data_IF_799917086834
#
_entry.id   IF_799917086834
#
_cell.length_a   1.000
_cell.length_b   1.000
_cell.length_c   1.000
_cell.angle_alpha   90.00
_cell.angle_beta   90.00
_cell.angle_gamma   90.00
#
_symmetry.space_group_name_H-M   'P 1'
#
loop_
_entity.id
_entity.type
_entity.pdbx_description
1 polymer ?
#
# COMPACT_ATOMS: atom_id res chain seq x y z
N UNK A 1 1.31 14.27 -16.08
CA UNK A 1 1.69 14.20 -14.79
C UNK A 1 1.60 15.33 -14.26
N UNK A 2 0.76 15.43 -12.93
CA UNK A 2 0.92 16.96 -12.04
C UNK A 2 1.96 17.10 -11.38
N UNK A 3 2.81 18.68 -11.65
CA UNK A 3 3.87 19.13 -11.04
C UNK A 3 3.34 18.84 -9.33
N UNK A 4 4.26 18.32 -8.67
CA UNK A 4 3.89 18.54 -7.31
C UNK A 4 4.26 20.41 -7.11
N UNK A 5 3.20 21.04 -6.27
CA UNK A 5 3.43 22.43 -5.90
C UNK A 5 4.44 22.57 -4.75
N UNK A 6 4.31 23.69 -4.22
CA UNK A 6 5.40 24.24 -2.63
C UNK A 6 4.54 23.93 -1.75
N UNK A 7 2.74 23.74 -1.77
CA UNK A 7 1.81 23.02 -0.47
C UNK A 7 2.42 21.76 -0.68
N UNK A 8 2.56 21.08 -1.29
CA UNK A 8 3.00 19.59 -1.62
C UNK A 8 3.51 18.92 -0.49
N UNK A 9 5.14 19.71 -1.30
CA UNK A 9 6.33 19.49 -0.62
C UNK A 9 6.49 19.65 0.73
N UNK A 10 5.66 21.12 1.21
CA UNK A 10 5.40 21.31 2.75
C UNK A 10 4.51 19.83 3.50
N UNK A 11 3.68 19.71 3.00
CA UNK A 11 2.79 18.06 3.03
C UNK A 11 4.16 17.48 3.29
N UNK A 12 4.54 17.12 1.92
CA UNK A 12 5.66 15.83 2.38
C UNK A 12 6.99 15.67 3.17
N UNK A 13 6.96 16.80 3.47
CA UNK A 13 7.98 17.18 4.74
C UNK A 13 7.37 17.23 6.32
N UNK A 14 6.09 17.39 6.18
CA UNK A 14 5.46 17.32 7.49
C UNK A 14 5.25 15.71 7.77
N UNK A 15 4.68 15.23 7.21
CA UNK A 15 4.54 13.75 6.80
C UNK A 15 5.97 12.69 6.99
N UNK A 16 7.18 13.27 6.64
CA UNK A 16 8.63 12.55 6.97
C UNK A 16 8.99 12.98 8.43
N UNK A 17 8.26 14.19 8.79
CA UNK A 17 8.95 14.32 10.33
C UNK A 17 8.23 13.51 11.20
N UNK A 18 6.95 13.45 10.71
CA UNK A 18 5.82 12.97 11.97
C UNK A 18 6.55 11.16 12.03
N UNK A 19 6.75 10.29 10.70
CA UNK A 19 7.70 9.53 10.73
C UNK A 19 8.96 8.96 11.90
N UNK A 20 9.52 10.09 11.77
CA UNK A 20 10.90 10.10 12.38
C UNK A 20 11.13 10.16 13.69
N UNK A 21 9.53 11.00 14.10
CA UNK A 21 9.03 11.82 15.94
C UNK A 21 7.60 11.23 16.33
N UNK A 22 6.88 9.84 15.21
CA UNK A 22 5.94 9.19 16.62
C UNK A 22 7.05 7.89 16.87
N UNK A 23 6.79 7.21 17.85
CA UNK A 23 7.56 6.23 18.64
C UNK A 23 6.62 5.36 18.40
N UNK A 24 5.34 5.43 18.72
CA UNK A 24 4.95 4.18 18.51
C UNK A 24 4.24 4.21 16.70
N UNK A 25 4.77 2.39 16.38
CA UNK A 25 4.50 1.83 15.13
C UNK A 25 3.06 2.24 14.76
N UNK A 26 2.41 1.46 15.15
CA UNK A 26 0.81 1.84 14.15
C UNK A 26 0.16 2.83 14.52
N UNK A 27 0.40 4.11 15.38
CA UNK A 27 -0.01 5.56 15.15
C UNK A 27 0.53 6.18 14.36
N UNK A 28 1.56 6.23 14.32
CA UNK A 28 2.44 6.50 12.70
C UNK A 28 2.25 5.72 11.31
N UNK A 29 1.86 4.69 11.51
CA UNK A 29 1.24 4.07 10.14
C UNK A 29 0.12 4.74 10.04
N UNK A 30 -0.97 4.97 11.04
CA UNK A 30 -2.31 5.36 10.86
C UNK A 30 -2.37 6.91 10.41
N UNK A 31 -1.15 8.10 11.36
CA UNK A 31 -0.90 9.21 10.43
C UNK A 31 -0.71 9.57 9.46
N UNK A 32 0.31 8.18 8.98
CA UNK A 32 0.85 8.07 7.37
C UNK A 32 -0.23 8.12 6.82
N UNK A 33 -1.01 7.04 6.78
CA UNK A 33 -2.56 7.02 5.49
C UNK A 33 -3.09 8.16 5.64
N UNK A 34 -3.54 8.86 7.01
CA UNK A 34 -4.61 10.12 7.28
C UNK A 34 -3.92 11.23 5.86
N UNK A 35 -2.46 11.52 6.25
CA UNK A 35 -1.91 12.44 5.75
C UNK A 35 -1.04 12.27 4.29
N UNK A 36 -1.04 11.07 4.28
CA UNK A 36 -0.61 10.58 2.74
C UNK A 36 -2.05 11.41 1.63
N UNK A 37 -2.90 11.44 1.97
CA UNK A 37 -4.51 11.59 1.62
C UNK A 37 -4.96 13.19 1.23
N UNK A 38 -3.38 14.07 1.77
CA UNK A 38 -3.49 15.23 1.30
C UNK A 38 -2.58 15.10 0.03
N UNK A 39 -2.01 14.29 -0.53
CA UNK A 39 -1.08 14.86 -1.37
C UNK A 39 -1.38 13.63 -2.59
N UNK A 40 -1.95 12.34 -2.55
CA UNK A 40 -2.54 11.55 -3.24
C UNK A 40 -3.90 11.45 -3.24
N UNK A 41 -4.79 11.21 -4.04
CA UNK A 41 -5.98 11.13 -4.26
C UNK A 41 -6.03 10.02 -4.26
N UNK A 42 -6.85 8.94 -2.91
CA UNK A 42 -7.41 8.06 -2.69
C UNK A 42 -8.56 7.33 -1.87
N UNK A 43 -9.61 6.44 -2.25
CA UNK A 43 -10.60 6.28 -1.43
C UNK A 43 -10.49 5.61 -0.06
N UNK A 44 -9.88 5.31 -0.18
CA UNK A 44 -9.10 3.85 0.95
C UNK A 44 -7.60 3.53 0.94
N UNK A 45 -6.75 2.73 1.83
CA UNK A 45 -5.59 2.42 1.83
C UNK A 45 -5.29 1.49 3.09
N UNK A 46 -4.58 0.67 2.74
CA UNK A 46 -3.77 -0.30 3.98
C UNK A 46 -2.19 0.21 4.18
N UNK A 47 -1.79 -0.42 5.28
CA UNK A 47 0.02 -0.57 5.68
C UNK A 47 0.15 -1.62 6.35
N UNK A 48 0.69 -2.47 5.78
CA UNK A 48 1.09 -4.57 5.76
C UNK A 48 2.64 -4.13 6.56
N UNK A 49 3.33 -5.00 7.76
CA UNK A 49 4.59 -5.25 7.69
C UNK A 49 4.75 -6.32 7.44
N UNK A 50 5.41 -6.44 6.34
CA UNK A 50 6.13 -7.76 5.46
C UNK A 50 6.98 -9.06 7.02
N UNK A 51 6.18 -9.77 6.91
CA UNK A 51 7.25 -10.96 8.14
C UNK A 51 8.68 -11.44 7.65
N UNK A 52 9.35 -11.83 8.11
CA UNK A 52 11.04 -12.74 8.24
C UNK A 52 10.46 -13.70 8.24
N UNK A 53 9.34 -14.66 8.16
CA UNK A 53 9.57 -15.99 8.53
C UNK A 53 9.16 -16.51 7.16
N UNK A 54 9.66 -17.97 7.20
CA UNK A 54 9.60 -18.85 6.03
C UNK A 54 7.89 -18.96 5.65
N UNK A 55 6.93 -18.44 6.22
CA UNK A 55 5.39 -17.74 5.96
C UNK A 55 5.13 -16.58 5.54
N UNK A 56 6.21 -15.98 5.21
CA UNK A 56 5.66 -14.70 5.12
C UNK A 56 4.91 -13.73 4.36
N UNK A 57 3.90 -13.72 5.89
CA UNK A 57 2.93 -13.15 5.40
C UNK A 57 2.78 -11.83 5.89
N UNK A 58 2.03 -10.73 5.48
CA UNK A 58 1.90 -9.86 5.49
C UNK A 58 1.24 -9.50 6.76
N UNK A 59 1.21 -8.59 7.44
CA UNK A 59 1.11 -8.75 9.18
C UNK A 59 0.79 -7.30 9.45
N UNK A 60 -0.14 -7.60 10.60
CA UNK A 60 -0.20 -6.47 11.61
C UNK A 60 -0.96 -5.26 10.49
N UNK A 61 -2.13 -5.43 9.77
CA UNK A 61 -2.30 -4.47 8.92
C UNK A 61 -3.08 -2.99 9.72
N UNK A 62 -2.32 -1.93 9.29
CA UNK A 62 -3.47 -0.83 9.43
C UNK A 62 -4.45 0.06 8.15
N UNK A 63 -5.59 -0.20 8.08
CA UNK A 63 -6.27 0.38 7.54
C UNK A 63 -7.19 1.94 7.55
N UNK A 64 -7.41 2.46 6.47
CA UNK A 64 -7.72 3.84 6.59
C UNK A 64 -9.14 3.44 5.30
N UNK A 65 -10.36 4.12 6.06
CA UNK A 65 -11.30 3.97 5.06
C UNK A 65 -11.74 3.06 4.41
N UNK A 66 -11.16 1.62 5.28
CA UNK A 66 -11.70 0.10 4.79
C UNK A 66 -11.64 -0.77 5.91
N UNK A 67 -12.19 -1.74 5.55
CA UNK A 67 -12.02 -3.01 7.09
C UNK A 67 -10.54 -3.40 6.71
N UNK A 68 -9.97 -4.08 7.83
CA UNK A 68 -8.74 -4.48 8.11
C UNK A 68 -9.20 -6.03 7.43
N UNK A 69 -8.34 -6.40 6.48
CA UNK A 69 -7.62 -7.75 5.63
C UNK A 69 -7.07 -8.84 6.95
N UNK A 70 -7.61 -9.37 7.78
CA UNK A 70 -6.43 -10.26 8.44
C UNK A 70 -6.26 -11.45 7.96
N UNK A 71 -6.43 -11.67 6.81
CA UNK A 71 -5.66 -12.50 6.02
C UNK A 71 -5.96 -12.03 4.30
N UNK A 72 -4.36 -11.65 4.25
CA UNK A 72 -4.28 -11.37 2.59
C UNK A 72 -4.28 -12.44 1.70
N UNK A 73 -5.12 -12.37 0.55
CA UNK A 73 -5.44 -13.35 -0.32
C UNK A 73 -4.29 -13.40 -0.98
N UNK A 74 -3.54 -14.92 -1.09
CA UNK A 74 -2.61 -15.76 -1.47
C UNK A 74 -2.10 -15.04 -2.57
N UNK A 75 -3.28 -14.83 -3.88
CA UNK A 75 -2.65 -14.24 -5.22
C UNK A 75 -2.24 -12.62 -5.18
N UNK A 76 -2.93 -11.88 -4.05
CA UNK A 76 -2.37 -10.25 -3.92
C UNK A 76 -0.72 -10.24 -2.92
N UNK A 77 -0.46 -11.43 -2.26
CA UNK A 77 0.86 -11.55 -1.45
C UNK A 77 1.80 -11.94 -2.87
N UNK A 78 1.42 -12.94 -3.56
CA UNK A 78 2.08 -13.28 -4.60
C UNK A 78 2.78 -11.82 -5.46
N UNK A 79 1.96 -11.26 -5.99
CA UNK A 79 2.54 -9.87 -6.55
C UNK A 79 3.60 -9.07 -5.76
N UNK A 80 3.10 -8.27 -4.42
CA UNK A 80 3.90 -8.24 -3.50
C UNK A 80 4.99 -8.83 -3.42
N UNK A 81 5.24 -10.11 -2.82
CA UNK A 81 6.31 -10.90 -2.72
C UNK A 81 7.59 -10.89 -3.79
N UNK A 82 7.07 -11.13 -5.08
CA UNK A 82 7.98 -10.37 -5.99
C UNK A 82 8.76 -9.28 -6.28
N UNK A 83 8.10 -8.20 -5.87
CA UNK A 83 8.51 -6.81 -5.35
C UNK A 83 9.87 -7.21 -3.91
N UNK A 84 8.85 -7.69 -3.24
CA UNK A 84 9.89 -7.83 -1.96
C UNK A 84 10.77 -8.73 -2.02
N UNK A 85 11.24 -9.77 -2.80
CA UNK A 85 12.37 -10.37 -2.87
C UNK A 85 13.14 -9.39 -4.15
N UNK A 86 12.94 -8.47 -4.90
CA UNK A 86 13.98 -8.24 -5.47
C UNK A 86 14.57 -6.96 -4.88
N UNK A 87 13.96 -7.00 -3.70
CA UNK A 87 15.32 -5.81 -2.63
C UNK A 87 15.40 -4.73 -2.99
N UNK A 88 14.28 -4.36 -3.56
CA UNK A 88 14.30 -2.89 -4.23
C UNK A 88 12.84 -1.94 -3.43
N UNK A 89 12.99 -0.93 -2.84
CA UNK A 89 11.97 0.34 -2.84
C UNK A 89 11.24 0.08 -4.07
N UNK A 90 9.63 0.13 -4.31
CA UNK A 90 9.21 0.33 -5.51
C UNK A 90 7.60 1.31 -5.09
N UNK A 91 7.19 1.71 -5.82
CA UNK A 91 5.79 2.56 -6.38
C UNK A 91 5.07 1.48 -7.57
N UNK A 92 4.16 1.13 -7.88
CA UNK A 92 4.25 0.28 -8.75
C UNK A 92 2.45 0.37 -8.66
N UNK A 93 1.45 0.08 -9.77
CA UNK A 93 0.19 -0.57 -10.08
C UNK A 93 0.34 -2.02 -10.44
N UNK A 94 -0.85 -2.39 -9.63
CA UNK A 94 -1.00 -3.83 -10.24
C UNK A 94 -1.36 -4.32 -12.12
N UNK A 95 -2.12 -3.04 -12.40
CA UNK A 95 -1.91 -3.16 -13.77
C UNK A 95 -0.73 -2.72 -14.91
N UNK A 96 0.16 -2.32 -13.79
CA UNK A 96 1.68 -2.58 -14.09
C UNK A 96 2.28 -3.91 -14.67
N UNK A 97 1.75 -4.82 -13.54
CA UNK A 97 2.35 -6.24 -13.58
C UNK A 97 1.47 -7.14 -14.16
N UNK A 98 0.11 -6.82 -14.73
CA UNK A 98 -0.85 -7.86 -15.08
C UNK A 98 -1.64 -7.05 -16.50
N UNK A 99 -1.88 -6.93 -17.49
CA UNK A 99 -2.62 -6.69 -18.22
C UNK A 99 -3.78 -6.27 -17.86
N UNK A 100 -4.82 -4.84 -18.13
CA UNK A 100 -5.90 -5.22 -17.51
C UNK A 100 -7.29 -6.12 -17.65
N UNK A 101 -7.24 -6.47 -19.05
CA UNK A 101 -8.00 -7.74 -19.58
C UNK A 101 -7.89 -8.24 -18.63
N UNK A 102 -6.98 -9.66 -18.19
CA UNK A 102 -6.33 -10.30 -17.49
C UNK A 102 -6.41 -10.39 -15.79
N UNK A 103 -6.63 -8.73 -15.56
CA UNK A 103 -6.83 -8.32 -14.39
C UNK A 103 -8.32 -8.07 -13.80
N UNK A 104 -8.94 -8.30 -14.60
CA UNK A 104 -10.45 -8.33 -14.06
C UNK A 104 -10.74 -9.90 -13.86
N UNK A 105 -10.33 -10.19 -14.13
CA UNK A 105 -10.58 -12.12 -14.66
C UNK A 105 -9.53 -13.23 -12.92
N UNK A 106 -8.58 -12.22 -12.46
CA UNK A 106 -8.21 -12.52 -11.48
C UNK A 106 -9.08 -13.30 -10.67
N UNK A 107 -9.09 -13.86 -9.80
CA UNK A 107 -9.86 -14.17 -8.49
C UNK A 107 -9.68 -13.10 -7.70
N UNK A 108 -8.09 -12.29 -7.02
CA UNK A 108 -8.38 -11.21 -6.63
C UNK A 108 -9.13 -10.27 -6.77
N UNK A 109 -9.49 -9.96 -7.92
CA UNK A 109 -10.37 -8.75 -8.24
C UNK A 109 -11.48 -9.43 -8.45
N UNK A 110 -12.03 -10.46 -8.61
CA UNK A 110 -13.61 -10.52 -8.21
C UNK A 110 -13.89 -11.07 -6.98
N UNK A 111 -13.34 -11.43 -5.94
CA UNK A 111 -13.41 -11.40 -4.63
C UNK A 111 -13.09 -10.85 -3.98
N UNK A 112 -12.14 -10.23 -4.23
CA UNK A 112 -11.64 -8.85 -3.13
C UNK A 112 -12.15 -7.28 -3.77
N UNK A 113 -11.76 -6.80 -4.47
CA UNK A 113 -11.31 -5.55 -5.69
C UNK A 113 -13.11 -5.30 -5.83
N UNK A 114 -13.92 -6.14 -6.37
CA UNK A 114 -15.10 -5.85 -7.27
C UNK A 114 -15.95 -5.77 -5.42
N UNK A 115 -15.99 -6.74 -5.21
CA UNK A 115 -16.94 -6.47 -3.94
C UNK A 115 -16.39 -5.44 -2.84
N UNK A 116 -15.71 -5.17 -2.87
CA UNK A 116 -15.28 -3.34 -2.10
C UNK A 116 -15.53 -2.19 -2.80
N UNK A 117 -15.79 -2.41 -4.37
CA UNK A 117 -16.01 -1.33 -5.18
C UNK A 117 -14.53 -0.73 -5.35
N UNK A 118 -13.44 -1.65 -5.45
CA UNK A 118 -11.87 -0.82 -5.94
C UNK A 118 -11.92 -1.58 -7.56
N UNK A 119 -11.16 -0.51 -7.85
CA UNK A 119 -10.94 -0.28 -9.62
C UNK A 119 -9.60 -1.05 -9.44
N UNK A 120 -8.81 0.10 -8.63
CA UNK A 120 -7.68 0.23 -9.16
C UNK A 120 -6.44 0.46 -7.96
N UNK A 121 -5.11 -0.27 -7.83
CA UNK A 121 -4.75 0.28 -6.59
C UNK A 121 -3.04 0.59 -7.49
N UNK A 122 -2.69 1.59 -6.18
CA UNK A 122 -1.58 1.65 -6.20
C UNK A 122 -0.66 1.11 -4.61
N UNK A 123 0.36 0.24 -5.37
CA UNK A 123 1.19 -0.40 -4.22
C UNK A 123 2.73 0.40 -4.28
N UNK A 124 2.87 0.23 -2.43
CA UNK A 124 4.30 1.25 -2.32
C UNK A 124 5.35 -0.05 -1.44
N UNK A 125 6.37 -0.59 -1.66
CA UNK A 125 7.11 -1.33 -1.14
C UNK A 125 8.24 -0.60 -0.49
N UNK A 126 8.57 -0.86 0.46
CA UNK A 126 9.91 0.15 1.28
C UNK A 126 10.61 -1.46 1.98
N UNK A 127 11.63 -1.68 1.36
CA UNK A 127 13.12 -2.46 1.80
C UNK A 127 13.74 -2.22 2.56
N UNK A 128 14.52 -2.02 3.11
CA UNK A 128 15.41 -1.95 4.07
C UNK A 128 16.80 -2.67 3.50
N UNK A 129 17.70 -1.66 3.13
CA UNK A 129 18.73 -2.06 2.13
C UNK A 129 19.74 -2.86 3.50
#
# INVERSE_FOLDING_TARGET
>A
MKNLETCDWMLLNSIIYKIYTTEDLDEMRREFLEQLRLVVDFDSADFYLAGHNEKDEMAQPVAYNCEVQDKVDYEQYEYCRRVIEGGKSLVYRLTDMIPEGEWRQTKLYREVYQKNNWQYSLQMVVCRN
#
